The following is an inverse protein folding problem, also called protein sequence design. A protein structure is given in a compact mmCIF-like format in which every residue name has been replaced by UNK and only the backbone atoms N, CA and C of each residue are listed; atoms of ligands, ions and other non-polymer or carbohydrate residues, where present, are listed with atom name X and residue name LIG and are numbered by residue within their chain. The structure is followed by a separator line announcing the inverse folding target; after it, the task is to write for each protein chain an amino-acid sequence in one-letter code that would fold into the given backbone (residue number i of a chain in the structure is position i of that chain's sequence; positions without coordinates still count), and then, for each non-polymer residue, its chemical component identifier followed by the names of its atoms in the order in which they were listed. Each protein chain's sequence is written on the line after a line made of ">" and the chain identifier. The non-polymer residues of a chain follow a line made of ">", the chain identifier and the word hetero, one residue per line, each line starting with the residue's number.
data_IF_445099940975
#
_entry.id   IF_445099940975
#
_cell.length_a   1.000
_cell.length_b   1.000
_cell.length_c   1.000
_cell.angle_alpha   90.00
_cell.angle_beta   90.00
_cell.angle_gamma   90.00
#
_symmetry.space_group_name_H-M   'P 1'
#
loop_
_entity.id
_entity.type
_entity.pdbx_description
1 polymer ?
#
# COMPACT_ATOMS: atom_id res chain seq x y z
N UNK A 1 -1.55 -23.54 18.72
CA UNK A 1 -2.91 -22.67 18.66
C UNK A 1 -2.16 -21.19 18.49
N UNK A 2 -1.42 -20.95 19.89
CA UNK A 2 -0.89 -19.23 19.65
C UNK A 2 -0.07 -18.58 18.65
N UNK A 3 0.49 -19.81 17.70
CA UNK A 3 1.30 -18.99 16.69
C UNK A 3 0.44 -18.26 15.41
N UNK A 4 -0.48 -19.27 15.01
CA UNK A 4 -1.41 -17.91 14.23
C UNK A 4 -2.28 -17.14 14.44
N UNK A 5 -2.03 -17.09 15.58
CA UNK A 5 -3.17 -15.87 16.28
C UNK A 5 -2.42 -15.07 16.52
N UNK A 6 -0.99 -15.00 16.30
CA UNK A 6 0.07 -13.70 16.35
C UNK A 6 0.18 -12.80 14.92
N UNK A 7 0.45 -13.08 13.93
CA UNK A 7 0.17 -13.56 12.95
C UNK A 7 -0.86 -13.05 11.83
N UNK A 8 -2.10 -13.31 12.58
CA UNK A 8 -3.26 -13.15 12.28
C UNK A 8 -3.66 -11.38 12.65
N UNK A 9 -3.00 -10.94 14.19
CA UNK A 9 -3.43 -10.17 14.78
C UNK A 9 -2.50 -8.68 14.40
N UNK A 10 -0.82 -9.25 13.61
CA UNK A 10 -0.12 -8.05 13.10
C UNK A 10 -0.49 -8.16 11.58
N UNK A 11 -1.59 -8.85 10.88
CA UNK A 11 -2.36 -8.80 9.47
C UNK A 11 -3.29 -7.92 9.81
N UNK A 12 -4.33 -7.62 10.93
CA UNK A 12 -5.75 -7.57 11.27
C UNK A 12 -4.76 -5.88 11.73
N UNK A 13 -4.14 -5.38 12.49
CA UNK A 13 -3.57 -4.34 13.06
C UNK A 13 -3.26 -3.42 11.83
N UNK A 14 -2.33 -4.35 10.93
CA UNK A 14 -1.71 -3.47 9.11
C UNK A 14 -3.46 -2.83 8.82
N UNK A 15 -4.41 -4.30 8.61
CA UNK A 15 -5.12 -3.82 7.47
C UNK A 15 -6.41 -2.44 8.12
N UNK A 16 -6.35 -2.52 9.91
CA UNK A 16 -6.64 -1.34 10.28
C UNK A 16 -6.52 0.30 10.19
N UNK A 17 -4.53 0.13 9.79
CA UNK A 17 -4.03 1.12 9.60
C UNK A 17 -4.17 1.25 8.26
N UNK A 18 -3.68 0.30 7.22
CA UNK A 18 -3.46 1.13 5.92
C UNK A 18 -4.94 0.45 5.06
N UNK A 19 -5.79 -0.12 5.35
CA UNK A 19 -7.24 0.13 4.55
C UNK A 19 -7.91 0.66 5.65
N UNK A 20 -8.29 1.21 6.87
CA UNK A 20 -9.21 1.40 7.65
C UNK A 20 -8.91 3.04 7.63
N UNK A 21 -7.52 3.13 7.66
CA UNK A 21 -6.92 4.79 8.21
C UNK A 21 -7.33 5.17 9.88
N UNK A 22 -7.25 4.02 10.65
CA UNK A 22 -7.36 3.72 11.61
C UNK A 22 -5.91 3.14 12.45
N UNK A 23 -5.99 4.04 13.81
CA UNK A 23 -4.69 3.42 14.80
C UNK A 23 -5.15 2.32 15.11
N UNK A 24 -3.58 1.28 14.92
CA UNK A 24 -3.55 -0.18 15.48
C UNK A 24 -3.90 -0.37 17.01
N UNK A 25 -4.49 -1.42 16.85
CA UNK A 25 -5.53 -1.77 18.06
C UNK A 25 -4.35 -2.04 19.37
N UNK A 26 -3.95 -3.20 18.67
CA UNK A 26 -2.49 -3.56 19.76
C UNK A 26 -1.34 -2.72 19.62
N UNK A 27 -0.78 -2.35 21.31
CA UNK A 27 0.15 -1.52 21.69
C UNK A 27 1.03 -2.89 22.01
N UNK A 28 1.93 -3.56 20.87
CA UNK A 28 2.30 -4.54 21.67
C UNK A 28 4.21 -4.63 21.96
N UNK A 29 3.90 -4.15 23.07
CA UNK A 29 5.19 -3.10 24.26
C UNK A 29 5.35 -4.89 24.74
N UNK A 30 4.79 -5.76 24.89
CA UNK A 30 4.84 -6.63 25.74
C UNK A 30 5.04 -7.80 25.11
N UNK A 31 5.12 -8.32 23.74
CA UNK A 31 5.74 -9.60 23.14
C UNK A 31 6.88 -9.97 23.63
N UNK A 32 7.69 -9.38 24.08
CA UNK A 32 8.92 -10.28 25.03
C UNK A 32 8.43 -11.14 26.30
N UNK A 33 7.31 -10.86 26.88
CA UNK A 33 7.23 -11.28 28.17
C UNK A 33 6.08 -12.29 27.57
N UNK A 34 5.83 -12.65 26.64
CA UNK A 34 5.12 -14.20 25.86
C UNK A 34 6.14 -15.07 25.06
N UNK A 35 7.32 -14.34 25.31
CA UNK A 35 8.61 -15.13 24.64
C UNK A 35 9.15 -16.38 25.76
N UNK A 36 9.50 -15.40 27.08
CA UNK A 36 10.20 -15.78 28.05
C UNK A 36 9.57 -17.15 28.83
N UNK A 37 8.10 -17.51 27.88
CA UNK A 37 7.42 -18.70 28.35
C UNK A 37 7.60 -19.57 27.02
N UNK A 38 8.09 -19.86 26.30
CA UNK A 38 8.26 -20.72 25.35
C UNK A 38 9.89 -20.99 24.55
N UNK A 39 9.55 -22.30 24.44
CA UNK A 39 11.32 -22.93 23.53
C UNK A 39 11.75 -22.00 22.82
N UNK A 40 12.83 -21.84 22.36
CA UNK A 40 13.33 -21.54 21.67
C UNK A 40 13.61 -21.46 20.26
N UNK A 41 12.95 -22.38 20.34
CA UNK A 41 12.81 -22.79 18.59
C UNK A 41 11.24 -23.02 17.79
N UNK A 42 10.66 -22.63 18.97
CA UNK A 42 8.82 -22.26 18.63
C UNK A 42 8.58 -20.86 17.50
N UNK A 43 7.54 -21.29 16.30
CA UNK A 43 7.56 -20.47 15.80
C UNK A 43 7.05 -19.07 15.72
N UNK A 44 6.77 -18.89 17.23
CA UNK A 44 6.33 -17.87 17.49
C UNK A 44 8.06 -16.84 18.00
N UNK A 45 9.01 -17.68 18.24
CA UNK A 45 10.04 -16.82 18.34
C UNK A 45 10.81 -16.54 17.03
N UNK A 46 10.76 -17.21 16.19
CA UNK A 46 10.82 -17.09 14.98
C UNK A 46 10.31 -16.17 14.22
N UNK A 47 8.99 -15.83 14.01
CA UNK A 47 8.39 -14.78 14.05
C UNK A 47 8.66 -13.47 14.99
N UNK A 48 8.62 -13.17 15.85
CA UNK A 48 9.48 -12.78 16.94
C UNK A 48 10.91 -11.89 16.08
N UNK A 49 12.01 -13.00 16.22
CA UNK A 49 13.21 -12.28 15.32
C UNK A 49 13.08 -11.69 14.23
N UNK A 50 12.48 -12.31 13.19
CA UNK A 50 12.28 -11.78 12.32
C UNK A 50 11.93 -10.40 12.77
N UNK A 51 10.72 -10.07 13.35
CA UNK A 51 10.41 -8.26 13.61
C UNK A 51 11.32 -7.71 14.21
N UNK A 52 12.45 -8.08 14.89
CA UNK A 52 13.02 -7.70 15.87
C UNK A 52 14.20 -7.36 14.83
N UNK A 53 14.85 -8.18 13.79
CA UNK A 53 15.79 -7.95 13.03
C UNK A 53 15.55 -6.94 11.87
N UNK A 54 14.28 -6.48 11.56
CA UNK A 54 13.40 -5.31 10.68
C UNK A 54 13.74 -4.06 11.63
N UNK A 55 13.30 -4.01 12.74
CA UNK A 55 13.46 -2.61 13.65
C UNK A 55 15.02 -2.45 14.16
N UNK A 56 15.49 -3.41 14.46
CA UNK A 56 17.18 -3.15 14.97
C UNK A 56 18.17 -2.89 13.94
N UNK A 57 18.21 -1.38 13.96
CA UNK A 57 19.62 -1.03 12.73
C UNK A 57 21.10 -1.17 12.95
N UNK A 58 20.80 -2.07 13.97
CA UNK A 58 22.45 -2.78 14.30
C UNK A 58 23.35 -3.83 13.68
N UNK A 59 22.36 -4.72 12.99
CA UNK A 59 22.98 -5.49 12.47
C UNK A 59 21.96 -5.79 11.10
N UNK A 60 23.37 -6.45 9.70
CA UNK A 60 22.78 -6.54 8.64
C UNK A 60 22.30 -7.66 8.62
N UNK A 61 20.78 -8.09 8.84
CA UNK A 61 20.27 -8.67 8.82
C UNK A 61 20.50 -9.98 7.54
N UNK A 62 20.81 -11.19 8.07
CA UNK A 62 21.36 -12.09 6.91
C UNK A 62 20.12 -12.56 6.43
N UNK A 63 19.77 -12.76 4.80
CA UNK A 63 18.99 -12.83 4.12
C UNK A 63 17.83 -14.40 4.26
N UNK A 64 16.48 -14.08 4.68
CA UNK A 64 16.08 -15.22 5.00
C UNK A 64 15.64 -16.00 4.31
N UNK A 65 15.74 -17.25 4.00
CA UNK A 65 15.47 -17.79 3.05
C UNK A 65 14.37 -18.33 2.82
N UNK A 66 13.33 -18.66 3.96
CA UNK A 66 12.26 -18.94 4.25
C UNK A 66 11.26 -17.33 3.83
N UNK A 67 9.60 -18.02 3.28
CA UNK A 67 8.61 -16.66 3.07
C UNK A 67 7.50 -16.75 4.12
N UNK A 68 7.49 -17.49 4.84
CA UNK A 68 6.47 -18.04 5.97
C UNK A 68 6.55 -17.15 6.64
N UNK A 69 7.04 -16.08 6.61
CA UNK A 69 6.36 -14.85 7.81
C UNK A 69 6.09 -13.64 6.88
N UNK A 70 6.43 -13.27 5.51
CA UNK A 70 6.41 -12.55 4.59
C UNK A 70 5.28 -11.35 4.84
N UNK A 71 4.09 -11.71 4.47
CA UNK A 71 3.09 -10.99 5.44
C UNK A 71 3.03 -10.49 6.87
N UNK A 72 3.08 -11.31 7.69
CA UNK A 72 2.58 -10.98 9.28
C UNK A 72 4.44 -10.34 9.49
N UNK A 73 5.36 -10.65 9.20
CA UNK A 73 6.72 -10.05 9.61
C UNK A 73 6.79 -8.03 8.74
N UNK A 74 6.16 -7.77 7.44
CA UNK A 74 5.92 -6.64 6.71
C UNK A 74 4.73 -6.10 8.11
N UNK A 75 3.60 -6.22 8.35
CA UNK A 75 2.29 -5.85 9.35
C UNK A 75 2.86 -5.88 10.42
N UNK A 76 4.00 -6.24 11.18
CA UNK A 76 4.41 -5.80 12.54
C UNK A 76 4.48 -4.49 12.19
N UNK A 77 5.31 -3.77 11.39
CA UNK A 77 5.85 -3.29 11.31
C UNK A 77 5.13 -1.55 11.28
N UNK A 78 3.44 -2.03 11.11
CA UNK A 78 2.48 -0.87 11.30
C UNK A 78 2.56 -0.07 12.46
N UNK A 79 3.16 -1.06 13.62
CA UNK A 79 2.87 -0.46 15.13
C UNK A 79 3.93 1.11 15.21
N UNK A 80 5.08 1.20 14.11
CA UNK A 80 5.82 1.91 14.13
C UNK A 80 5.58 3.26 12.94
N UNK A 81 4.55 2.61 12.06
CA UNK A 81 4.07 3.64 10.80
C UNK A 81 3.12 4.39 11.11
N UNK A 82 2.22 3.93 12.39
CA UNK A 82 0.71 4.57 12.83
C UNK A 82 1.40 6.17 13.54
N UNK A 83 2.34 6.29 14.44
CA UNK A 83 2.81 7.48 15.06
C UNK A 83 3.42 8.15 14.06
N UNK A 84 4.09 7.61 12.71
CA UNK A 84 4.97 8.40 12.28
C UNK A 84 4.44 9.29 10.70
N UNK A 85 3.20 8.40 10.67
CA UNK A 85 1.85 9.19 9.57
C UNK A 85 1.63 10.21 10.24
N UNK A 86 0.77 10.39 11.32
CA UNK A 86 0.04 11.08 12.33
C UNK A 86 0.38 12.57 12.47
N UNK A 87 1.84 12.27 12.71
CA UNK A 87 2.54 13.81 12.95
C UNK A 87 2.16 14.51 11.25
N UNK A 88 2.36 14.19 10.30
CA UNK A 88 2.25 14.49 9.26
C UNK A 88 0.81 15.11 9.08
N UNK A 89 -0.30 13.98 8.92
CA UNK A 89 -1.47 13.91 8.48
C UNK A 89 -1.99 15.53 9.22
N UNK A 90 -1.54 15.91 10.14
CA UNK A 90 -1.98 17.35 10.98
C UNK A 90 -1.22 18.38 10.99
N UNK A 91 0.02 18.32 10.10
CA UNK A 91 0.77 19.52 9.98
C UNK A 91 0.79 20.24 8.57
N UNK A 92 -0.03 19.86 7.61
CA UNK A 92 -0.09 20.89 6.79
C UNK A 92 -0.56 21.76 6.12
N UNK A 93 0.34 22.76 6.09
CA UNK A 93 -0.06 24.25 5.72
C UNK A 93 0.68 25.24 7.49
N UNK A 94 0.85 24.69 8.32
CA UNK A 94 1.84 25.96 9.19
C UNK A 94 3.23 25.21 8.77
N UNK A 95 4.02 26.50 9.49
CA UNK A 95 5.36 26.55 8.99
C UNK A 95 6.39 25.47 9.59
N UNK A 96 7.04 24.57 8.11
CA UNK A 96 7.47 23.47 8.15
C UNK A 96 8.18 23.14 9.20
N UNK A 97 8.83 24.78 10.06
CA UNK A 97 10.18 23.96 10.76
C UNK A 97 10.62 23.33 11.99
N UNK A 98 9.25 23.66 12.65
CA UNK A 98 9.49 23.79 14.26
C UNK A 98 8.99 22.05 15.01
N UNK A 99 8.36 21.34 14.18
CA UNK A 99 7.20 20.08 14.31
C UNK A 99 8.48 18.35 14.48
N UNK A 100 8.89 18.40 13.84
CA UNK A 100 9.74 17.05 12.91
C UNK A 100 10.99 17.48 14.00
N UNK A 101 11.84 17.98 14.37
CA UNK A 101 12.71 18.09 15.29
C UNK A 101 12.33 17.49 16.90
N UNK A 102 10.74 17.69 17.10
CA UNK A 102 10.50 17.32 18.37
C UNK A 102 9.92 16.18 17.98
N UNK A 103 9.60 15.60 16.99
CA UNK A 103 8.67 14.11 17.23
C UNK A 103 10.16 13.00 17.32
N UNK A 104 9.75 12.17 18.47
CA UNK A 104 10.58 11.21 18.55
C UNK A 104 9.78 9.89 17.61
N UNK A 105 9.34 10.28 16.60
CA UNK A 105 9.11 8.98 15.55
C UNK A 105 9.27 9.42 14.36
N UNK A 106 10.35 9.20 13.78
CA UNK A 106 10.82 9.70 12.63
C UNK A 106 10.06 8.90 11.46
N UNK A 107 9.89 9.58 10.19
CA UNK A 107 9.40 8.61 9.53
C UNK A 107 10.67 7.64 8.50
N UNK A 108 11.72 8.09 8.55
CA UNK A 108 13.06 7.40 8.35
C UNK A 108 13.13 6.38 9.07
N UNK A 109 12.87 6.33 9.72
CA UNK A 109 12.75 4.83 10.71
C UNK A 109 11.66 3.75 10.42
N UNK A 110 10.88 4.39 9.66
CA UNK A 110 9.70 2.93 9.67
C UNK A 110 9.80 2.89 8.05
N UNK A 111 10.13 3.87 7.12
CA UNK A 111 10.78 3.70 5.91
C UNK A 111 11.86 2.80 5.89
N UNK A 112 13.04 2.66 6.86
CA UNK A 112 14.37 1.90 6.53
C UNK A 112 14.07 0.60 6.99
N UNK A 113 12.76 0.33 8.09
CA UNK A 113 12.46 -1.10 8.17
C UNK A 113 11.61 -1.82 7.06
N UNK A 114 10.89 -1.13 6.06
CA UNK A 114 9.83 -1.51 5.24
C UNK A 114 11.19 -1.79 4.18
N UNK A 115 12.21 -1.04 3.87
CA UNK A 115 13.15 -1.45 3.03
C UNK A 115 14.14 -2.14 3.29
N UNK A 116 14.16 -3.03 4.97
CA UNK A 116 15.01 -3.71 5.42
C UNK A 116 13.61 -5.21 5.09
N UNK A 117 13.16 -4.97 5.38
CA UNK A 117 11.94 -6.13 4.79
C UNK A 117 12.26 -6.16 3.61
N UNK A 118 12.39 -5.51 2.34
CA UNK A 118 12.57 -6.06 0.81
C UNK A 118 13.75 -6.51 0.59
N UNK A 119 14.86 -5.91 1.36
CA UNK A 119 15.88 -6.23 1.02
C UNK A 119 16.16 -7.72 1.34
N UNK A 120 16.00 -8.18 2.65
CA UNK A 120 15.48 -9.78 2.92
C UNK A 120 15.25 -10.76 1.57
N UNK A 121 14.45 -10.26 1.30
CA UNK A 121 13.53 -11.15 0.43
C UNK A 121 14.00 -11.50 -0.84
N UNK A 122 15.35 -10.62 -1.45
CA UNK A 122 15.95 -10.61 -2.36
C UNK A 122 15.13 -11.06 -3.94
N UNK A 123 13.87 -10.35 -4.31
CA UNK A 123 13.02 -10.58 -4.90
C UNK A 123 12.05 -11.63 -5.29
N UNK A 124 11.94 -12.54 -4.17
CA UNK A 124 10.91 -13.42 -3.57
C UNK A 124 9.81 -13.29 -3.24
N UNK A 125 9.41 -12.29 -3.06
CA UNK A 125 8.29 -11.13 -2.10
C UNK A 125 7.48 -11.72 -2.94
N UNK A 126 6.23 -12.51 -2.35
CA UNK A 126 4.71 -12.30 -2.81
C UNK A 126 4.24 -11.29 -3.31
N UNK A 127 3.22 -11.22 -4.39
CA UNK A 127 3.14 -9.84 -5.08
C UNK A 127 2.01 -9.28 -4.22
N UNK A 128 1.19 -9.84 -2.88
CA UNK A 128 0.40 -9.33 -2.05
C UNK A 128 1.21 -8.57 -0.88
N UNK A 129 2.40 -9.43 -0.21
CA UNK A 129 3.73 -8.90 0.24
C UNK A 129 3.83 -7.66 -0.19
N UNK A 130 4.63 -7.14 -1.31
CA UNK A 130 4.53 -5.86 -2.23
C UNK A 130 3.72 -4.79 -2.25
N UNK A 131 2.30 -5.15 -2.53
CA UNK A 131 0.96 -4.12 -1.91
C UNK A 131 1.47 -3.57 -0.66
N UNK A 132 1.40 -4.49 0.09
CA UNK A 132 1.22 -3.87 1.70
C UNK A 132 2.66 -2.97 1.67
N UNK A 133 3.65 -3.50 1.05
CA UNK A 133 4.78 -2.49 1.13
C UNK A 133 5.00 -1.43 1.16
N UNK A 134 4.18 -1.36 -0.68
CA UNK A 134 3.93 0.29 -1.68
C UNK A 134 3.32 0.65 -0.64
N UNK A 135 1.67 0.15 0.09
CA UNK A 135 0.76 1.16 0.75
C UNK A 135 1.80 1.65 2.23
N UNK A 136 2.59 1.31 2.81
CA UNK A 136 3.16 1.54 4.47
C UNK A 136 4.10 2.58 3.74
N UNK A 137 4.60 2.78 2.67
CA UNK A 137 5.54 3.90 1.96
C UNK A 137 4.50 5.13 1.09
N UNK A 138 3.47 4.86 0.68
CA UNK A 138 2.08 5.83 0.22
C UNK A 138 2.09 6.44 1.28
N UNK A 139 1.96 6.09 2.57
CA UNK A 139 0.84 6.51 3.95
C UNK A 139 2.35 6.91 4.37
N UNK A 140 3.76 6.95 4.55
CA UNK A 140 4.74 7.66 5.02
C UNK A 140 4.85 9.19 4.07
N UNK A 141 4.28 9.10 2.94
CA UNK A 141 4.70 10.11 1.97
C UNK A 141 3.34 11.05 1.57
N UNK A 142 1.90 10.30 1.74
CA UNK A 142 0.72 11.07 1.54
C UNK A 142 -0.44 10.79 2.55
N UNK A 143 -1.09 12.40 2.38
CA UNK A 143 -2.28 11.84 2.93
C UNK A 143 -3.41 11.56 2.56
N UNK A 144 -3.32 10.11 2.57
CA UNK A 144 -5.00 9.16 2.10
C UNK A 144 -5.95 10.11 1.94
N UNK A 145 -6.14 10.38 2.83
CA UNK A 145 -7.48 10.96 3.63
C UNK A 145 -7.64 12.30 2.84
N UNK A 146 -6.52 13.11 3.00
CA UNK A 146 -6.94 14.75 1.97
C UNK A 146 -6.96 14.32 0.53
N UNK A 147 -6.26 13.29 -0.10
CA UNK A 147 -6.31 12.99 -1.56
C UNK A 147 -7.66 12.87 -1.82
N UNK A 148 -8.12 12.07 -1.20
CA UNK A 148 -9.65 11.26 -0.90
C UNK A 148 -10.29 12.38 -1.22
N UNK A 149 -10.77 13.17 -0.60
CA UNK A 149 -11.59 14.33 -0.24
C UNK A 149 -11.59 15.33 -1.59
N UNK A 150 -9.89 15.34 -1.67
CA UNK A 150 -9.82 16.27 -3.42
C UNK A 150 -9.81 15.80 -4.53
N UNK A 151 -9.93 14.61 -4.10
CA UNK A 151 -10.47 13.53 -5.34
C UNK A 151 -11.94 13.66 -6.03
N UNK A 152 -12.57 13.33 -4.63
CA UNK A 152 -14.17 12.58 -4.55
C UNK A 152 -14.81 14.39 -4.73
N UNK A 153 -14.30 15.56 -4.80
CA UNK A 153 -15.24 17.18 -4.48
C UNK A 153 -15.44 17.56 -5.56
N UNK A 154 -16.66 17.93 -6.08
CA UNK A 154 -16.91 18.36 -7.31
C UNK A 154 -16.02 19.30 -8.29
N UNK A 155 -15.95 19.47 -9.81
CA UNK A 155 -15.12 19.96 -10.14
C UNK A 155 -15.52 22.01 -9.77
N UNK A 156 -14.61 22.71 -9.88
CA UNK A 156 -14.76 24.18 -9.81
C UNK A 156 -15.80 24.42 -7.84
N UNK A 157 -15.55 23.41 -7.05
CA UNK A 157 -16.27 23.36 -5.80
C UNK A 157 -14.92 24.47 -4.81
N UNK A 158 -15.34 24.77 -3.73
CA UNK A 158 -14.41 25.84 -2.81
C UNK A 158 -13.70 24.57 -2.46
N UNK A 159 -13.73 23.54 -2.22
CA UNK A 159 -12.79 22.30 -1.65
C UNK A 159 -11.75 22.00 -2.64
N UNK A 160 -11.61 22.40 -4.04
CA UNK A 160 -10.60 21.91 -4.87
C UNK A 160 -9.87 23.46 -5.14
N UNK A 161 -10.27 24.99 -4.75
CA UNK A 161 -9.77 25.74 -4.42
C UNK A 161 -8.99 25.90 -3.92
N UNK A 162 -7.28 26.23 -4.25
CA UNK A 162 -6.24 26.62 -3.04
C UNK A 162 -6.49 27.80 -2.49
N UNK A 163 -7.13 28.43 -2.53
CA UNK A 163 -7.43 30.12 -1.84
C UNK A 163 -8.70 29.51 -1.00
N UNK A 164 -9.56 29.00 -0.92
CA UNK A 164 -10.34 28.74 -0.48
C UNK A 164 -10.58 27.19 0.68
N UNK A 165 -9.97 26.55 0.46
CA UNK A 165 -9.75 25.08 0.84
C UNK A 165 -8.59 25.24 1.36
N UNK A 166 -8.75 24.77 2.93
CA UNK A 166 -7.39 23.75 3.48
C UNK A 166 -6.94 22.44 2.75
N UNK A 167 -7.97 21.63 2.47
CA UNK A 167 -7.65 20.19 1.25
C UNK A 167 -6.97 21.08 0.23
N UNK A 168 -7.36 21.37 -0.44
CA UNK A 168 -6.63 22.02 -1.79
C UNK A 168 -5.23 22.53 -1.73
N UNK A 169 -4.73 23.62 -0.43
CA UNK A 169 -3.86 24.07 -0.38
C UNK A 169 -3.00 23.10 0.24
N UNK A 170 -3.00 21.95 1.10
CA UNK A 170 -2.73 20.85 1.41
C UNK A 170 -2.10 19.75 0.26
N UNK A 171 -2.85 19.80 -0.47
CA UNK A 171 -2.98 18.56 -2.04
C UNK A 171 -1.72 19.75 -2.87
N UNK A 172 -2.14 21.08 -3.23
CA UNK A 172 -1.46 21.56 -4.00
C UNK A 172 0.37 21.76 -3.32
N UNK A 173 0.41 21.94 -2.10
CA UNK A 173 1.92 22.38 -0.92
C UNK A 173 2.26 20.87 -1.34
N UNK A 174 1.99 19.72 -1.44
CA UNK A 174 2.14 18.21 -1.19
C UNK A 174 2.66 17.98 -2.98
N UNK A 175 2.15 17.94 -3.44
CA UNK A 175 2.66 18.22 -5.14
C UNK A 175 3.95 18.38 -5.52
N UNK A 176 3.96 19.72 -4.87
CA UNK A 176 5.37 20.93 -5.14
C UNK A 176 6.57 20.00 -3.99
N UNK A 177 6.28 19.10 -3.55
CA UNK A 177 7.25 18.28 -2.42
C UNK A 177 7.89 17.57 -2.89
N UNK A 178 9.15 17.14 -1.81
CA UNK A 178 10.06 15.49 -2.41
C UNK A 178 8.82 14.60 -1.94
N UNK A 179 8.04 14.73 -0.66
CA UNK A 179 6.94 13.30 -0.56
C UNK A 179 6.19 13.01 -1.72
N UNK A 180 5.75 14.19 -2.47
CA UNK A 180 4.87 13.28 -3.90
C UNK A 180 5.73 12.60 -4.75
N UNK A 181 6.64 12.94 -4.86
CA UNK A 181 7.39 11.73 -6.30
C UNK A 181 7.85 11.04 -5.40
N UNK A 182 8.04 10.46 -4.41
CA UNK A 182 8.46 9.51 -3.69
C UNK A 182 7.03 8.73 -3.39
N UNK A 183 5.97 8.97 -3.17
CA UNK A 183 4.36 8.66 -3.13
C UNK A 183 3.54 8.18 -4.30
N UNK A 184 4.53 8.87 -5.62
CA UNK A 184 3.81 8.59 -7.09
C UNK A 184 5.06 7.29 -7.47
N UNK A 185 6.16 7.56 -7.36
CA UNK A 185 7.20 6.25 -7.17
C UNK A 185 6.89 5.29 -6.52
N UNK A 186 6.13 4.73 -5.51
CA UNK A 186 5.92 3.66 -5.05
C UNK A 186 4.28 3.03 -5.55
N UNK A 187 3.55 4.64 -5.92
CA UNK A 187 2.75 4.41 -6.62
C UNK A 187 2.38 3.79 -7.99
N UNK A 188 3.19 4.05 -8.68
CA UNK A 188 3.61 3.82 -10.35
C UNK A 188 3.90 2.31 -9.95
N UNK A 189 5.26 1.98 -9.04
CA UNK A 189 5.47 0.53 -8.92
C UNK A 189 4.57 -0.95 -8.46
N UNK A 190 4.01 -0.24 -7.33
CA UNK A 190 2.70 -1.27 -7.20
C UNK A 190 1.76 -1.33 -8.14
N UNK A 191 0.94 -0.11 -9.25
CA UNK A 191 0.43 -0.78 -10.54
C UNK A 191 1.00 -1.92 -11.43
N UNK A 192 2.50 -0.65 -11.69
CA UNK A 192 3.21 -2.00 -12.67
C UNK A 192 3.37 -3.65 -12.08
N UNK A 193 3.77 -3.71 -10.69
CA UNK A 193 3.59 -4.88 -10.53
C UNK A 193 2.28 -5.90 -10.09
N UNK A 194 1.36 -5.43 -9.96
CA UNK A 194 -0.20 -5.68 -9.86
C UNK A 194 -0.34 -6.38 -11.52
N UNK A 195 -0.36 -5.21 -12.56
CA UNK A 195 -0.13 -5.94 -14.09
C UNK A 195 0.75 -6.79 -14.36
N UNK A 196 1.96 -6.60 -13.84
CA UNK A 196 2.90 -8.00 -14.10
C UNK A 196 2.48 -9.34 -13.58
N UNK A 197 1.63 -9.30 -12.43
CA UNK A 197 1.30 -10.56 -11.85
C UNK A 197 0.05 -10.99 -12.81
N UNK A 198 -0.68 -10.23 -13.43
CA UNK A 198 -1.70 -11.02 -14.01
C UNK A 198 -1.12 -11.47 -15.10
N UNK A 199 0.16 -10.76 -16.11
CA UNK A 199 0.72 -11.49 -17.28
C UNK A 199 1.34 -12.80 -16.82
N UNK A 200 1.90 -12.79 -15.98
CA UNK A 200 2.80 -14.13 -15.60
C UNK A 200 1.51 -15.16 -15.07
N UNK A 201 0.84 -15.04 -14.70
CA UNK A 201 -0.56 -15.89 -14.34
C UNK A 201 -0.92 -16.82 -16.17
N UNK A 202 -1.02 -15.92 -16.96
CA UNK A 202 -1.74 -16.40 -18.54
C UNK A 202 -0.34 -16.96 -18.76
N UNK A 203 0.88 -17.55 -18.14
CA UNK A 203 1.87 -17.97 -18.96
C UNK A 203 1.89 -19.64 -18.50
N UNK A 204 1.65 -19.14 -17.30
CA UNK A 204 1.67 -20.58 -16.57
C UNK A 204 0.20 -22.20 -17.19
N UNK A 205 -0.39 -21.08 -17.46
CA UNK A 205 -2.35 -21.82 -18.10
C UNK A 205 -1.81 -22.50 -19.26
N UNK A 206 -1.02 -22.23 -20.02
CA UNK A 206 -0.62 -22.23 -21.39
C UNK A 206 0.75 -23.63 -21.14
N UNK A 207 1.06 -23.94 -19.80
CA UNK A 207 1.99 -25.02 -19.93
C UNK A 207 1.33 -26.55 -19.41
N UNK A 208 0.11 -26.72 -19.30
CA UNK A 208 -0.02 -27.95 -19.26
C UNK A 208 -0.38 -28.60 -20.80
N UNK A 209 0.28 -29.94 -20.91
CA UNK A 209 -0.08 -30.99 -22.09
C UNK A 209 -1.31 -30.96 -22.45
N UNK A 210 -1.66 -30.55 -23.60
CA UNK A 210 -2.06 -30.66 -24.65
C UNK A 210 -3.10 -32.50 -24.55
N UNK A 211 -4.74 -32.15 -24.07
CA UNK A 211 -5.65 -33.15 -24.77
C UNK A 211 -5.93 -32.83 -26.64
N UNK A 212 -6.42 -33.41 -27.30
CA UNK A 212 -6.54 -33.10 -28.72
C UNK A 212 -8.00 -32.68 -28.52
N UNK A 213 -7.81 -32.04 -29.98
CA UNK A 213 -9.35 -30.68 -29.96
C UNK A 213 -10.44 -31.15 -30.24
N UNK A 214 -11.50 -31.34 -29.15
CA UNK A 214 -13.13 -31.61 -29.79
C UNK A 214 -13.16 -30.10 -30.25
N UNK A 215 -14.22 -29.81 -31.56
CA UNK A 215 -14.80 -28.71 -32.37
C UNK A 215 -15.97 -27.94 -31.60
N UNK A 216 -16.13 -27.10 -31.38
CA UNK A 216 -16.95 -25.97 -31.68
C UNK A 216 -17.53 -25.71 -30.08
N UNK A 217 -16.88 -24.51 -29.78
CA UNK A 217 -17.73 -23.24 -28.85
C UNK A 217 -17.09 -22.19 -29.40
N UNK A 218 -17.85 -20.91 -29.28
CA UNK A 218 -17.62 -19.73 -29.18
C UNK A 218 -17.57 -19.36 -28.02
N UNK A 219 -15.95 -19.42 -27.42
CA UNK A 219 -15.30 -18.88 -26.26
C UNK A 219 -15.20 -17.45 -26.26
N UNK A 220 -16.48 -16.64 -25.83
CA UNK A 220 -16.60 -15.63 -25.31
C UNK A 220 -15.50 -15.61 -24.02
N UNK A 221 -13.93 -15.37 -24.28
CA UNK A 221 -12.95 -15.35 -23.66
C UNK A 221 -13.05 -15.06 -21.70
N UNK A 222 -13.28 -15.79 -20.91
CA UNK A 222 -13.64 -15.36 -19.53
C UNK A 222 -12.51 -14.16 -19.17
N UNK A 223 -13.02 -13.00 -18.94
CA UNK A 223 -11.74 -12.51 -18.20
C UNK A 223 -10.71 -12.78 -17.67
N UNK A 224 -9.98 -12.60 -18.00
CA UNK A 224 -8.69 -12.89 -16.90
C UNK A 224 -8.87 -12.74 -15.23
N UNK A 225 -8.47 -13.52 -14.38
CA UNK A 225 -8.63 -13.41 -13.11
C UNK A 225 -7.69 -14.00 -12.14
N UNK A 226 -7.59 -13.22 -11.49
CA UNK A 226 -6.61 -13.63 -10.47
C UNK A 226 -6.76 -14.95 -9.61
N UNK A 227 -6.52 -15.99 -9.05
CA UNK A 227 -6.55 -17.56 -8.53
C UNK A 227 -6.86 -16.84 -6.88
N UNK A 228 -6.56 -16.12 -6.55
CA UNK A 228 -6.36 -15.66 -4.65
C UNK A 228 -6.22 -14.64 -5.17
N UNK A 229 -7.12 -13.42 -4.43
CA UNK A 229 -7.19 -11.81 -4.46
C UNK A 229 -7.02 -11.68 -2.61
N UNK A 230 -5.91 -11.09 -2.72
CA UNK A 230 -5.70 -10.76 -1.40
C UNK A 230 -6.28 -9.73 -0.87
N UNK A 231 -7.27 -9.18 0.17
CA UNK A 231 -7.87 -8.02 0.63
C UNK A 231 -7.88 -6.94 0.62
N UNK A 232 -6.65 -6.78 1.03
CA UNK A 232 -6.00 -5.20 0.39
C UNK A 232 -5.30 -5.04 -0.65
N UNK A 233 -5.21 -6.02 -2.01
CA UNK A 233 -4.85 -5.54 -3.43
C UNK A 233 -5.67 -4.75 -3.92
N UNK A 234 -7.11 -4.42 -3.85
CA UNK A 234 -8.13 -3.60 -4.54
C UNK A 234 -7.93 -1.81 -3.69
N UNK A 235 -7.70 -2.13 -2.41
CA UNK A 235 -7.28 -0.69 -1.70
C UNK A 235 -6.19 -0.04 -2.13
N UNK A 236 -4.94 -0.96 -2.36
CA UNK A 236 -3.88 -0.42 -3.09
C UNK A 236 -4.31 -0.20 -4.22
N UNK A 237 -4.65 -0.45 -5.01
CA UNK A 237 -4.58 -0.31 -6.25
C UNK A 237 -5.60 1.24 -6.15
N UNK A 238 -6.93 1.42 -5.77
CA UNK A 238 -7.21 2.84 -5.58
C UNK A 238 -6.43 3.92 -4.87
N UNK A 239 -5.75 3.58 -4.01
CA UNK A 239 -5.11 4.74 -3.44
C UNK A 239 -3.56 5.09 -4.07
N UNK A 240 -3.03 4.27 -5.02
CA UNK A 240 -1.92 4.72 -5.97
C UNK A 240 -3.38 5.11 -6.80
N UNK A 241 -3.90 4.77 -7.36
CA UNK A 241 -4.31 5.68 -8.62
C UNK A 241 -4.62 6.98 -7.71
N UNK A 242 -5.52 6.99 -7.06
CA UNK A 242 -5.67 8.30 -6.13
C UNK A 242 -4.37 9.76 -5.86
N UNK A 243 -3.45 8.71 -5.92
CA UNK A 243 -2.12 9.56 -5.65
C UNK A 243 -1.11 10.28 -6.93
N UNK A 244 -1.65 9.18 -8.24
CA UNK A 244 -0.62 9.54 -9.24
C UNK A 244 -1.63 10.90 -9.84
N UNK A 245 -3.29 10.28 -9.47
CA UNK A 245 -4.26 11.33 -10.40
C UNK A 245 -3.96 12.93 -9.51
N UNK A 246 -3.87 13.00 -8.39
CA UNK A 246 -3.67 13.99 -7.42
C UNK A 246 -2.83 15.01 -7.99
N UNK A 247 -1.39 13.81 -8.31
CA UNK A 247 0.16 14.76 -8.45
C UNK A 247 0.05 15.13 -9.84
N UNK A 248 -0.73 14.39 -10.68
CA UNK A 248 -0.79 14.92 -12.13
C UNK A 248 -1.88 16.28 -12.16
N UNK A 249 -2.95 16.41 -11.65
CA UNK A 249 -3.96 17.77 -11.54
C UNK A 249 -3.17 18.51 -10.90
N UNK A 250 -2.30 18.79 -10.03
CA UNK A 250 -1.57 20.13 -9.52
C UNK A 250 -0.88 19.97 -11.00
N UNK A 251 0.38 19.34 -11.75
CA UNK A 251 0.65 19.43 -12.66
C UNK A 251 0.22 20.07 -13.72
N UNK A 252 -0.94 19.84 -13.65
CA UNK A 252 -1.62 20.10 -15.45
C UNK A 252 -2.10 21.95 -15.08
N UNK A 253 -2.28 22.04 -14.01
CA UNK A 253 -2.26 23.83 -13.94
C UNK A 253 -1.41 24.26 -14.67
N UNK A 254 -0.02 23.96 -14.75
CA UNK A 254 0.81 24.03 -15.41
C UNK A 254 0.83 23.58 -17.63
N UNK A 255 0.29 22.75 -17.28
CA UNK A 255 -0.54 23.03 -19.15
C UNK A 255 -0.25 21.60 -19.40
N UNK A 256 -0.69 20.39 -19.33
CA UNK A 256 -0.97 19.51 -19.79
C UNK A 256 -2.71 19.37 -20.16
N UNK A 257 -3.09 17.73 -21.13
CA UNK A 257 -4.12 18.01 -21.74
C UNK A 257 -5.25 16.90 -20.98
N UNK A 258 -6.22 17.52 -20.54
CA UNK A 258 -7.13 16.30 -19.61
C UNK A 258 -7.39 15.06 -20.03
N UNK A 259 -7.08 14.66 -21.55
CA UNK A 259 -7.11 13.34 -21.63
C UNK A 259 -6.14 12.20 -20.53
N UNK A 260 -4.68 13.50 -19.99
CA UNK A 260 -3.73 12.33 -19.55
C UNK A 260 -4.19 12.04 -17.96
N UNK A 261 -4.92 12.84 -17.56
CA UNK A 261 -5.93 12.43 -16.17
C UNK A 261 -6.64 11.26 -15.97
N UNK A 262 -7.96 11.29 -16.97
CA UNK A 262 -8.63 10.33 -17.03
C UNK A 262 -7.82 9.07 -17.15
N UNK A 263 -6.72 8.98 -18.59
CA UNK A 263 -6.26 7.90 -18.76
C UNK A 263 -5.94 6.97 -17.13
N UNK A 264 -5.38 7.77 -16.37
CA UNK A 264 -4.73 7.50 -14.76
C UNK A 264 -6.16 6.92 -14.25
N UNK A 265 -7.08 7.35 -13.87
CA UNK A 265 -8.37 6.66 -13.78
C UNK A 265 -9.10 5.77 -14.63
N UNK A 266 -9.14 5.41 -15.63
CA UNK A 266 -9.69 4.46 -16.31
C UNK A 266 -8.04 3.18 -16.58
N UNK A 267 -7.15 3.57 -16.00
CA UNK A 267 -6.17 2.38 -15.43
C UNK A 267 -6.33 1.50 -14.15
N UNK A 268 -6.36 2.31 -13.50
CA UNK A 268 -6.98 1.93 -12.07
C UNK A 268 -8.30 1.15 -11.98
N UNK A 269 -9.35 1.90 -12.83
CA UNK A 269 -10.38 1.34 -13.05
C UNK A 269 -10.46 -0.05 -13.93
N UNK A 270 -9.75 -0.48 -14.66
CA UNK A 270 -9.61 -1.71 -15.29
C UNK A 270 -9.12 -2.55 -14.42
N UNK A 271 -7.73 -2.59 -14.11
CA UNK A 271 -7.30 -3.64 -13.10
C UNK A 271 -8.25 -3.60 -11.79
N UNK A 272 -9.06 -2.94 -11.06
CA UNK A 272 -9.91 -2.98 -10.06
C UNK A 272 -11.15 -3.86 -10.67
N UNK A 273 -11.61 -3.81 -12.30
CA UNK A 273 -12.81 -4.70 -12.76
C UNK A 273 -12.62 -6.26 -13.18
N UNK A 274 -10.47 -6.32 -13.27
CA UNK A 274 -10.26 -7.73 -13.35
C UNK A 274 -10.07 -8.44 -12.03
N UNK A 275 -10.64 -7.89 -10.75
CA UNK A 275 -10.44 -8.52 -9.64
C UNK A 275 -12.10 -9.21 -9.37
N UNK A 276 -12.26 -10.48 -8.38
CA UNK A 276 -13.25 -10.92 -8.47
C UNK A 276 -14.31 -10.05 -6.91
N UNK A 277 -13.51 -9.94 -6.33
CA UNK A 277 -14.13 -9.22 -5.03
C UNK A 277 -15.12 -8.46 -5.25
N UNK A 278 -16.22 -8.33 -4.50
CA UNK A 278 -16.93 -6.88 -4.62
C UNK A 278 -16.65 -5.73 -4.06
N UNK A 279 -15.81 -5.54 -3.02
CA UNK A 279 -15.08 -4.47 -2.54
C UNK A 279 -14.52 -3.69 -4.19
N UNK A 280 -13.51 -4.29 -4.78
CA UNK A 280 -13.08 -3.82 -5.99
C UNK A 280 -14.02 -3.51 -7.00
N UNK A 281 -15.01 -3.99 -7.66
CA UNK A 281 -15.95 -3.43 -8.48
C UNK A 281 -16.68 -1.98 -7.33
N UNK A 282 -17.10 -1.59 -6.03
CA UNK A 282 -17.09 -0.76 -5.42
C UNK A 282 -15.99 0.55 -5.76
N UNK A 283 -15.02 -0.26 -5.32
CA UNK A 283 -13.70 0.65 -5.66
C UNK A 283 -13.78 1.64 -7.06
N UNK A 284 -13.73 0.88 -8.26
CA UNK A 284 -13.66 1.09 -9.71
C UNK A 284 -14.81 2.21 -9.49
N UNK A 285 -15.95 1.90 -9.07
CA UNK A 285 -16.97 2.92 -9.61
C UNK A 285 -16.91 4.08 -8.77
N UNK A 286 -16.04 4.08 -7.67
CA UNK A 286 -15.45 5.36 -6.81
C UNK A 286 -14.93 5.92 -7.81
N UNK A 287 -14.15 5.20 -8.52
CA UNK A 287 -12.81 5.75 -8.91
C UNK A 287 -13.54 6.70 -10.46
N UNK A 288 -14.57 5.68 -11.02
CA UNK A 288 -15.24 7.27 -12.09
C UNK A 288 -16.05 8.03 -11.51
N UNK A 289 -16.56 8.07 -10.50
CA UNK A 289 -16.97 9.42 -9.81
C UNK A 289 -16.19 10.73 -9.84
N UNK A 290 -14.33 10.46 -10.16
CA UNK A 290 -13.75 11.26 -9.86
C UNK A 290 -13.86 12.07 -11.49
N UNK A 291 -13.72 13.39 -11.29
CA UNK A 291 -13.98 14.44 -12.64
C UNK A 291 -13.03 15.11 -12.58
#
# INVERSE_FOLDING_TARGET
>A
MANRLLETLYILDCYRAIIMQRPPSLSWHHIDSYIDHHAHSSRLTQLHREVFNLTNTGHLSMPSTTTEFDLASLSSLTSHLWPAIYLRQNTYGADKVSVDCLSLWKPDFAELACDNWLRTRRGKADFSCLVVYHMMNIMLHANLTVLQNFAHSSPGSAVRDPKRSLTAREVYAWAQDRHSKIAQWHAENLIISIEGAFTSATKMDQREPQQPPSRASFSASEPRRLPYEAPHVPYGVYYATLVLWCGAVVEESGGHSPSGLQALIARGERILSLHRVHIAQLLARVLNEIK
#
